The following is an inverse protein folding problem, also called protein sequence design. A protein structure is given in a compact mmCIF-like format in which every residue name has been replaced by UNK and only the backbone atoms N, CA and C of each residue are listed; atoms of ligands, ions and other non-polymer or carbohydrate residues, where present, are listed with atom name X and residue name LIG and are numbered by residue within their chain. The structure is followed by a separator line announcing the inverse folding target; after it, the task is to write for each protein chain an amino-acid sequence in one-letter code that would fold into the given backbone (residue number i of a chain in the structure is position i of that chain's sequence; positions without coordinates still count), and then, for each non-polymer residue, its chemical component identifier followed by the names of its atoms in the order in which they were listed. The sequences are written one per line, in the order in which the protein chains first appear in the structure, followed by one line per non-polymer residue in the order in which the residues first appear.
data_IF_011556787084
#
_entry.id   IF_011556787084
#
_cell.length_a   1.000
_cell.length_b   1.000
_cell.length_c   1.000
_cell.angle_alpha   90.00
_cell.angle_beta   90.00
_cell.angle_gamma   90.00
#
_symmetry.space_group_name_H-M   'P 1'
#
loop_
_entity.id
_entity.type
_entity.pdbx_description
1 polymer ?
#
# COMPACT_ATOMS: atom_id res chain seq x y z
N UNK A 1 5.13 -2.44 30.59
CA UNK A 1 4.05 -0.89 30.09
C UNK A 1 3.96 -0.87 28.64
N UNK A 2 3.79 -1.84 28.14
CA UNK A 2 2.49 -2.48 26.72
C UNK A 2 1.73 -1.85 26.52
N UNK A 3 0.95 -1.43 25.36
CA UNK A 3 0.13 -1.66 24.84
C UNK A 3 -1.11 -2.44 25.07
N UNK A 4 -2.31 -1.75 25.82
CA UNK A 4 -3.51 -2.96 26.35
C UNK A 4 -4.07 -3.68 24.98
N UNK A 5 -4.19 -4.93 25.32
CA UNK A 5 -5.39 -5.54 24.12
C UNK A 5 -6.04 -5.08 23.74
N UNK A 6 -6.80 -5.60 22.78
CA UNK A 6 -8.58 -5.68 22.65
C UNK A 6 -9.31 -6.24 23.69
N UNK A 7 -8.49 -8.02 23.85
CA UNK A 7 -9.52 -8.35 25.37
C UNK A 7 -9.24 -7.70 26.63
N UNK A 8 -8.03 -7.22 26.70
CA UNK A 8 -8.06 -6.38 28.22
C UNK A 8 -8.73 -5.09 27.89
N UNK A 9 -8.71 -4.14 26.60
CA UNK A 9 -10.00 -3.14 27.04
C UNK A 9 -11.06 -3.45 26.95
N UNK A 10 -11.97 -4.87 26.15
CA UNK A 10 -13.09 -4.95 26.53
C UNK A 10 -13.19 -5.76 27.76
N UNK A 11 -12.62 -6.26 28.80
CA UNK A 11 -12.39 -6.96 29.97
C UNK A 11 -12.44 -4.98 31.11
N UNK A 12 -11.82 -4.22 30.35
CA UNK A 12 -12.32 -3.10 31.47
C UNK A 12 -13.83 -2.11 31.62
N UNK A 13 -13.98 -2.32 30.11
CA UNK A 13 -15.44 -1.96 29.69
C UNK A 13 -16.69 -2.55 29.88
N UNK A 14 -16.34 -3.73 30.31
CA UNK A 14 -16.92 -4.83 31.03
C UNK A 14 -17.63 -4.65 32.23
N UNK A 15 -16.39 -4.34 33.63
CA UNK A 15 -16.70 -4.25 34.81
C UNK A 15 -16.90 -2.74 34.79
N UNK A 16 -16.39 -1.85 33.88
CA UNK A 16 -16.87 -0.57 34.12
C UNK A 16 -18.48 -0.15 34.19
N UNK A 17 -19.12 -0.79 33.24
CA UNK A 17 -20.31 -0.79 32.82
C UNK A 17 -21.32 -2.05 33.40
N UNK A 18 -20.74 -2.80 34.19
CA UNK A 18 -21.05 -3.73 35.30
C UNK A 18 -21.46 -2.79 36.50
N UNK A 19 -20.92 -2.19 36.89
CA UNK A 19 -20.89 -1.17 38.28
C UNK A 19 -22.14 0.31 37.66
N UNK A 20 -21.27 0.62 36.32
CA UNK A 20 -22.60 1.14 36.12
C UNK A 20 -24.31 0.94 36.32
N UNK A 21 -24.32 -0.52 35.28
CA UNK A 21 -25.34 -1.08 35.84
C UNK A 21 -26.17 -1.49 37.02
N UNK A 22 -24.85 -1.64 37.58
CA UNK A 22 -25.59 -1.52 39.72
C UNK A 22 -26.37 -0.35 40.32
N UNK A 23 -26.20 0.46 39.43
CA UNK A 23 -26.56 1.71 39.61
C UNK A 23 -26.56 2.22 41.54
N UNK A 24 -25.51 2.10 42.13
CA UNK A 24 -25.02 2.03 43.44
C UNK A 24 -25.57 3.46 43.54
N UNK A 25 -25.96 3.53 44.94
CA UNK A 25 -25.37 5.28 45.37
C UNK A 25 -24.31 5.91 45.66
N UNK A 26 -23.94 7.17 45.01
CA UNK A 26 -22.66 7.57 45.57
C UNK A 26 -23.17 7.94 46.95
N UNK A 27 -21.67 7.96 48.00
CA UNK A 27 -22.14 8.08 49.48
C UNK A 27 -20.65 8.84 49.52
N UNK A 28 -20.97 10.12 49.97
CA UNK A 28 -19.96 11.18 50.22
C UNK A 28 -19.86 11.66 51.72
N UNK A 29 -18.66 11.16 52.62
CA UNK A 29 -18.38 11.38 53.75
C UNK A 29 -17.27 12.44 53.83
N UNK A 30 -17.19 12.77 55.23
CA UNK A 30 -16.07 14.46 55.70
C UNK A 30 -15.70 12.93 56.70
N UNK A 31 -14.38 12.58 56.62
CA UNK A 31 -13.61 12.00 57.64
C UNK A 31 -12.27 12.23 57.99
N UNK A 32 -11.26 12.30 59.40
CA UNK A 32 -10.25 12.31 59.15
C UNK A 32 -9.47 11.58 58.43
N UNK A 33 -8.10 12.13 57.63
CA UNK A 33 -7.72 11.40 56.77
C UNK A 33 -6.85 10.13 57.06
N UNK A 34 -6.78 9.55 58.34
CA UNK A 34 -6.29 8.16 58.49
C UNK A 34 -7.07 7.92 58.42
N UNK A 35 -8.44 7.65 58.97
CA UNK A 35 -9.66 7.41 58.66
C UNK A 35 -10.50 6.96 57.33
N UNK A 36 -9.99 7.86 56.83
CA UNK A 36 -10.19 7.19 54.94
C UNK A 36 -9.36 6.64 54.77
N UNK A 37 -8.21 6.63 54.75
CA UNK A 37 -7.14 5.65 54.38
C UNK A 37 -7.35 4.12 54.53
N UNK A 38 -8.13 3.85 56.18
CA UNK A 38 -7.71 2.79 56.59
C UNK A 38 -9.26 2.41 56.04
N UNK A 39 -10.37 2.85 55.84
CA UNK A 39 -11.81 2.41 55.06
C UNK A 39 -11.48 2.10 53.35
N UNK A 40 -9.97 2.35 53.22
CA UNK A 40 -9.52 1.73 51.72
C UNK A 40 -9.73 2.94 50.84
N UNK A 41 -9.97 4.10 51.22
CA UNK A 41 -9.70 5.07 50.06
C UNK A 41 -8.53 5.58 49.40
N UNK A 42 -8.55 5.61 48.20
CA UNK A 42 -7.38 5.88 47.70
C UNK A 42 -6.68 7.46 47.36
N UNK A 43 -5.94 7.37 47.80
CA UNK A 43 -5.28 8.84 47.64
C UNK A 43 -4.55 9.16 46.24
N UNK A 44 -4.28 9.90 45.63
CA UNK A 44 -3.49 10.41 44.39
C UNK A 44 -2.15 11.05 45.17
N UNK A 45 -1.17 10.29 44.44
CA UNK A 45 0.37 11.14 44.84
C UNK A 45 0.70 11.75 44.37
N UNK A 46 0.90 13.17 45.18
CA UNK A 46 1.59 15.03 45.17
C UNK A 46 0.41 15.31 45.61
N UNK A 47 -0.56 14.98 46.08
CA UNK A 47 -1.60 16.29 46.60
C UNK A 47 -1.82 16.10 47.72
N UNK A 48 -1.80 17.19 48.11
CA UNK A 48 -1.58 17.81 49.48
C UNK A 48 -3.17 17.77 50.64
N UNK A 49 -3.84 17.04 51.21
CA UNK A 49 -4.74 16.58 52.43
C UNK A 49 -4.55 17.26 53.16
N UNK A 50 -5.38 18.07 53.75
CA UNK A 50 -6.13 18.20 55.07
C UNK A 50 -5.97 16.95 56.23
N UNK A 51 -6.55 17.26 57.66
CA UNK A 51 -6.69 16.97 58.50
C UNK A 51 -8.21 16.21 58.44
N UNK A 52 -8.76 16.58 57.85
CA UNK A 52 -10.29 16.28 57.18
C UNK A 52 -10.59 16.04 55.78
N UNK A 53 -10.61 14.82 55.21
CA UNK A 53 -10.72 14.78 53.92
C UNK A 53 -12.41 14.52 53.67
N UNK A 54 -12.69 14.96 52.37
CA UNK A 54 -13.94 14.05 51.29
C UNK A 54 -13.96 12.74 51.03
N UNK A 55 -13.89 12.06 51.56
CA UNK A 55 -14.24 10.34 50.98
C UNK A 55 -15.85 10.50 50.46
N UNK A 56 -15.56 9.95 48.66
CA UNK A 56 -16.48 9.47 47.95
C UNK A 56 -16.38 7.79 47.64
N UNK A 57 -18.01 7.52 47.65
CA UNK A 57 -18.09 5.70 47.89
C UNK A 57 -18.77 5.95 46.34
N UNK A 58 -18.64 5.17 45.19
CA UNK A 58 -19.46 4.84 43.93
C UNK A 58 -19.12 3.70 43.95
N UNK A 59 -20.26 2.84 43.80
CA UNK A 59 -19.73 1.34 43.86
C UNK A 59 -19.03 0.28 44.75
N UNK A 60 -17.82 -0.24 44.44
CA UNK A 60 -17.25 -0.85 45.36
C UNK A 60 -16.05 0.23 44.84
N UNK A 61 -15.62 1.30 44.37
CA UNK A 61 -14.81 2.17 44.59
C UNK A 61 -15.07 3.34 45.59
N UNK A 62 -13.49 3.86 46.19
CA UNK A 62 -13.22 4.94 47.09
C UNK A 62 -12.31 5.70 46.80
N UNK A 63 -12.44 6.65 46.61
CA UNK A 63 -11.48 8.17 46.30
C UNK A 63 -11.76 9.57 47.63
N UNK A 64 -10.27 10.16 47.36
CA UNK A 64 -10.52 11.06 48.01
C UNK A 64 -10.39 11.72 46.96
N UNK A 65 -11.87 12.63 47.25
CA UNK A 65 -12.20 13.74 45.68
C UNK A 65 -12.92 14.59 45.95
N UNK A 66 -12.45 16.07 46.02
CA UNK A 66 -13.04 17.42 46.04
C UNK A 66 -14.51 17.69 45.18
N UNK A 67 -14.11 16.82 44.51
CA UNK A 67 -15.30 17.02 42.98
C UNK A 67 -16.79 17.04 43.02
N UNK A 68 -17.92 17.67 41.75
CA UNK A 68 -19.33 16.95 41.91
C UNK A 68 -18.87 15.34 41.26
N UNK A 69 -19.92 14.30 41.27
CA UNK A 69 -19.94 13.22 41.24
C UNK A 69 -21.82 12.93 41.09
N UNK A 70 -22.05 12.17 40.16
CA UNK A 70 -23.28 11.44 40.10
C UNK A 70 -24.11 10.93 41.67
N UNK A 71 -25.13 11.10 41.32
CA UNK A 71 -25.82 10.66 42.76
C UNK A 71 -25.61 9.25 42.70
N UNK A 72 -26.39 8.61 41.46
CA UNK A 72 -26.03 7.32 41.30
C UNK A 72 -25.38 6.92 39.68
N UNK A 73 -24.48 5.71 40.04
CA UNK A 73 -23.38 4.95 39.19
C UNK A 73 -24.41 5.23 38.20
N UNK A 74 -25.81 4.68 37.99
CA UNK A 74 -26.11 4.34 36.62
C UNK A 74 -26.54 5.84 35.86
N UNK A 75 -26.43 6.50 36.67
CA UNK A 75 -26.61 7.92 35.77
C UNK A 75 -25.22 8.39 35.09
N UNK A 76 -24.23 7.70 34.75
CA UNK A 76 -22.90 7.86 33.79
C UNK A 76 -23.48 7.28 32.57
N UNK A 77 -24.80 6.44 32.43
CA UNK A 77 -25.07 5.61 31.24
C UNK A 77 -23.73 5.23 30.76
N UNK A 78 -23.55 4.80 29.23
CA UNK A 78 -22.71 3.83 28.61
C UNK A 78 -21.08 4.36 29.25
N UNK A 79 -20.30 3.59 29.48
CA UNK A 79 -18.99 4.01 29.27
C UNK A 79 -17.75 3.21 28.02
N UNK A 80 -17.21 3.66 27.51
CA UNK A 80 -16.62 3.25 26.07
C UNK A 80 -14.81 4.13 26.11
N UNK A 81 -14.14 2.92 25.82
CA UNK A 81 -12.46 3.29 26.00
C UNK A 81 -12.56 4.06 24.72
N UNK A 82 -12.38 5.32 24.03
CA UNK A 82 -12.16 5.44 22.36
C UNK A 82 -10.69 5.65 21.93
N UNK A 83 -9.35 5.68 22.97
CA UNK A 83 -8.66 5.64 22.74
C UNK A 83 -7.25 5.57 23.91
N UNK A 84 -6.22 4.44 23.86
CA UNK A 84 -5.31 4.14 24.78
C UNK A 84 -4.14 3.90 23.86
N UNK A 85 -2.70 4.99 24.19
CA UNK A 85 -2.04 5.28 23.57
C UNK A 85 -0.24 5.48 24.69
N UNK A 86 0.44 5.61 24.09
CA UNK A 86 1.80 6.13 25.38
C UNK A 86 2.26 7.39 25.13
N UNK A 87 2.43 8.31 25.83
CA UNK A 87 2.16 9.53 26.06
C UNK A 87 3.76 9.69 26.48
N UNK A 88 4.38 9.04 27.15
CA UNK A 88 5.84 9.84 27.60
C UNK A 88 6.60 8.03 28.12
N UNK A 89 7.89 8.09 28.38
CA UNK A 89 8.60 6.80 28.65
C UNK A 89 7.58 6.45 29.92
N UNK A 90 7.69 5.15 30.00
CA UNK A 90 6.25 4.36 30.72
C UNK A 90 5.10 5.03 30.74
N UNK A 91 4.68 6.20 30.72
CA UNK A 91 3.02 6.73 30.66
C UNK A 91 2.31 6.38 29.72
N UNK A 92 0.97 5.93 30.02
CA UNK A 92 -0.32 5.56 28.98
C UNK A 92 -1.22 6.44 29.46
N UNK A 93 -2.04 6.82 28.29
CA UNK A 93 -3.02 7.31 28.46
C UNK A 93 -4.18 6.48 28.38
N UNK A 94 -5.31 6.79 28.67
CA UNK A 94 -6.72 5.85 28.08
C UNK A 94 -7.65 7.27 28.47
N UNK A 95 -8.02 7.51 27.10
CA UNK A 95 -9.36 8.66 26.87
C UNK A 95 -10.60 7.84 27.01
N UNK A 96 -11.64 7.92 28.24
CA UNK A 96 -13.01 7.23 28.67
C UNK A 96 -13.97 8.00 28.15
N UNK A 97 -15.31 7.61 27.21
CA UNK A 97 -16.29 8.25 27.39
C UNK A 97 -17.57 7.72 28.12
N UNK A 98 -18.58 8.41 28.27
CA UNK A 98 -19.53 8.64 28.86
C UNK A 98 -20.75 9.06 28.75
N UNK A 99 -21.76 8.66 28.90
CA UNK A 99 -23.44 9.02 28.56
C UNK A 99 -23.58 9.51 26.97
N UNK A 100 -24.14 10.70 26.79
CA UNK A 100 -24.27 10.76 25.25
C UNK A 100 -23.06 11.26 24.59
N UNK A 101 -21.60 11.40 25.35
CA UNK A 101 -20.32 11.44 23.90
C UNK A 101 -20.08 9.86 23.79
N UNK A 102 -20.33 8.73 24.65
CA UNK A 102 -20.32 7.67 24.11
C UNK A 102 -21.18 6.63 23.66
N UNK A 103 -22.96 7.41 23.77
CA UNK A 103 -23.88 6.70 22.87
C UNK A 103 -23.57 7.19 21.47
N UNK A 104 -23.16 8.84 20.94
CA UNK A 104 -22.25 9.39 19.88
C UNK A 104 -21.28 8.52 19.44
N UNK A 105 -20.10 8.47 19.94
CA UNK A 105 -19.27 7.48 19.29
C UNK A 105 -19.56 6.00 19.11
N UNK A 106 -20.14 5.75 19.79
CA UNK A 106 -20.51 4.31 18.82
C UNK A 106 -21.07 4.28 18.14
N UNK A 107 -22.39 5.05 17.50
CA UNK A 107 -23.60 5.57 16.64
C UNK A 107 -22.96 5.85 15.64
N UNK A 108 -21.64 6.74 15.47
CA UNK A 108 -20.57 6.89 14.37
C UNK A 108 -19.47 5.66 13.81
N UNK A 109 -19.30 4.90 15.20
CA UNK A 109 -18.31 3.49 14.65
C UNK A 109 -19.43 2.60 13.61
N UNK A 110 -20.62 2.40 14.08
CA UNK A 110 -21.74 1.56 13.54
C UNK A 110 -22.04 2.46 12.21
N UNK A 111 -22.04 3.38 12.11
CA UNK A 111 -22.56 4.22 10.60
C UNK A 111 -21.33 3.98 9.87
N UNK A 112 -19.83 4.01 10.28
CA UNK A 112 -18.81 3.50 9.25
C UNK A 112 -18.73 2.30 8.93
N UNK A 113 -18.81 1.59 9.69
CA UNK A 113 -19.18 -0.23 9.80
C UNK A 113 -20.09 -0.37 8.81
N UNK A 114 -21.29 0.17 8.88
CA UNK A 114 -22.54 0.13 7.50
C UNK A 114 -22.08 0.45 6.15
N UNK A 115 -21.36 1.88 6.36
CA UNK A 115 -20.72 2.31 4.89
C UNK A 115 -20.01 1.29 4.27
N UNK A 116 -18.79 0.80 5.24
CA UNK A 116 -18.15 -0.36 4.25
C UNK A 116 -18.49 -1.38 3.99
N UNK A 117 -19.68 -1.89 4.80
CA UNK A 117 -20.41 -3.09 4.48
C UNK A 117 -20.84 -2.51 2.93
N UNK A 118 -21.54 -1.62 3.07
CA UNK A 118 -22.30 -0.91 1.49
C UNK A 118 -21.52 -0.98 0.20
N UNK A 119 -20.42 -0.36 0.80
CA UNK A 119 -19.21 -0.07 -0.43
C UNK A 119 -18.43 -1.61 -0.55
N UNK A 120 -18.51 -2.77 -0.04
CA UNK A 120 -18.24 -4.06 -0.19
C UNK A 120 -19.43 -5.12 -0.71
N UNK A 121 -21.02 -4.31 -1.29
CA UNK A 121 -21.70 -5.03 -1.23
C UNK A 121 -22.12 -6.44 0.03
N UNK A 122 -21.86 -6.25 0.54
CA UNK A 122 -21.93 -7.34 1.76
C UNK A 122 -22.74 -6.86 3.24
N UNK A 123 -23.45 -7.38 3.62
CA UNK A 123 -23.82 -7.74 5.51
C UNK A 123 -22.37 -7.37 5.89
N UNK A 124 -22.88 -6.59 7.30
CA UNK A 124 -21.93 -6.34 8.22
C UNK A 124 -21.31 -7.62 8.63
N UNK A 125 -21.76 -8.62 9.33
CA UNK A 125 -21.42 -9.85 9.61
C UNK A 125 -20.60 -10.74 8.60
N UNK A 126 -20.80 -10.62 7.09
CA UNK A 126 -20.01 -11.30 6.00
C UNK A 126 -18.99 -10.41 5.50
N UNK A 127 -19.09 -9.04 6.14
CA UNK A 127 -17.71 -8.01 5.33
C UNK A 127 -16.51 -8.51 5.58
N UNK A 128 -16.06 -9.19 6.61
CA UNK A 128 -14.76 -10.25 6.87
C UNK A 128 -14.38 -10.71 5.54
N UNK A 129 -15.05 -11.82 5.90
CA UNK A 129 -15.09 -12.45 4.51
C UNK A 129 -15.50 -12.07 3.17
N UNK A 130 -16.44 -11.36 2.56
CA UNK A 130 -15.74 -10.31 1.13
C UNK A 130 -14.82 -9.43 1.57
N UNK A 131 -14.02 -8.99 2.18
CA UNK A 131 -12.82 -8.58 1.74
C UNK A 131 -11.97 -9.73 1.49
N UNK A 132 -11.70 -10.88 2.31
CA UNK A 132 -11.23 -11.56 1.51
C UNK A 132 -11.10 -12.24 0.28
N UNK A 133 -12.42 -12.22 -0.10
CA UNK A 133 -12.80 -12.53 -1.37
C UNK A 133 -12.26 -11.48 -1.90
N UNK A 134 -12.68 -10.48 -2.36
CA UNK A 134 -12.12 -9.18 -3.03
C UNK A 134 -10.71 -9.23 -3.14
N UNK A 135 -9.98 -9.09 -1.98
CA UNK A 135 -8.26 -9.26 -2.01
C UNK A 135 -7.92 -10.57 -2.82
N UNK A 136 -8.35 -11.67 -2.84
CA UNK A 136 -8.10 -12.74 -3.63
C UNK A 136 -8.80 -12.29 -5.00
N UNK A 137 -9.55 -11.80 -5.65
CA UNK A 137 -9.95 -11.26 -7.18
C UNK A 137 -9.10 -10.60 -7.55
N UNK A 138 -8.89 -9.42 -6.47
CA UNK A 138 -7.83 -8.87 -7.26
C UNK A 138 -6.25 -9.30 -7.63
N UNK A 139 -6.02 -10.05 -6.99
CA UNK A 139 -4.79 -10.99 -6.79
C UNK A 139 -4.94 -12.02 -8.03
N UNK A 140 -6.30 -12.59 -8.59
CA UNK A 140 -6.24 -13.48 -9.41
C UNK A 140 -6.48 -12.85 -10.93
N UNK A 141 -7.14 -11.53 -10.87
CA UNK A 141 -7.00 -10.54 -12.07
C UNK A 141 -5.80 -10.40 -12.51
N UNK A 142 -4.79 -9.66 -11.79
CA UNK A 142 -3.30 -8.89 -11.38
C UNK A 142 -2.78 -10.36 -12.40
N UNK A 143 -2.71 -11.62 -11.78
CA UNK A 143 -2.29 -13.02 -12.45
C UNK A 143 -2.35 -13.37 -13.84
N UNK A 144 -3.75 -13.25 -13.94
CA UNK A 144 -4.70 -12.71 -15.53
C UNK A 144 -4.46 -12.47 -16.33
N UNK A 145 -4.32 -10.66 -15.69
CA UNK A 145 -3.38 -9.87 -16.75
C UNK A 145 -2.16 -10.01 -17.69
N UNK A 146 -1.23 -10.84 -16.56
CA UNK A 146 0.17 -10.68 -16.40
C UNK A 146 0.39 -12.01 -17.54
N UNK A 147 -0.61 -13.00 -17.03
CA UNK A 147 -0.60 -13.65 -18.60
C UNK A 147 -1.02 -13.52 -19.85
N UNK A 148 -1.75 -12.78 -20.14
CA UNK A 148 -2.44 -11.90 -20.95
C UNK A 148 -1.68 -11.38 -21.95
N UNK A 149 -0.86 -10.41 -21.03
CA UNK A 149 0.40 -9.84 -21.76
C UNK A 149 1.19 -10.63 -22.23
N UNK A 150 1.76 -11.53 -21.17
CA UNK A 150 2.84 -12.33 -21.75
C UNK A 150 2.28 -12.91 -23.28
N UNK A 151 0.95 -13.52 -23.60
CA UNK A 151 0.66 -14.21 -24.22
C UNK A 151 0.67 -13.28 -25.67
N UNK A 152 0.03 -12.07 -25.60
CA UNK A 152 0.30 -11.27 -26.48
C UNK A 152 1.28 -10.71 -27.07
N UNK A 153 2.54 -10.32 -26.16
CA UNK A 153 3.98 -10.67 -26.55
C UNK A 153 4.37 -11.61 -27.52
N UNK A 154 4.31 -12.75 -26.87
CA UNK A 154 4.25 -13.70 -27.54
C UNK A 154 4.02 -14.10 -28.88
N UNK A 155 2.88 -14.13 -29.07
CA UNK A 155 2.06 -13.81 -30.83
C UNK A 155 2.56 -12.34 -31.17
N UNK A 156 3.01 -11.31 -30.83
CA UNK A 156 3.62 -10.64 -31.53
C UNK A 156 4.88 -10.77 -31.67
N UNK A 157 5.93 -11.88 -30.86
CA UNK A 157 6.99 -11.82 -31.44
C UNK A 157 6.89 -12.64 -32.53
N UNK A 158 6.19 -13.82 -32.91
CA UNK A 158 5.91 -15.04 -34.14
C UNK A 158 5.95 -14.23 -35.45
N UNK A 159 5.07 -13.16 -34.99
CA UNK A 159 4.93 -12.10 -36.43
C UNK A 159 5.86 -11.38 -36.67
N UNK A 160 6.79 -10.79 -35.79
CA UNK A 160 7.89 -10.02 -35.99
C UNK A 160 8.90 -10.56 -36.56
N UNK A 161 9.03 -12.16 -36.13
CA UNK A 161 10.44 -12.57 -37.06
C UNK A 161 10.23 -13.09 -38.20
N UNK A 162 9.00 -13.15 -38.97
CA UNK A 162 8.38 -12.88 -40.10
C UNK A 162 8.78 -11.35 -40.74
N UNK A 163 8.95 -10.44 -40.33
CA UNK A 163 9.19 -9.01 -40.75
C UNK A 163 10.92 -8.79 -40.52
N UNK A 164 11.52 -9.59 -40.24
CA UNK A 164 12.99 -9.36 -40.37
C UNK A 164 13.55 -9.57 -41.54
N UNK A 165 14.10 -8.41 -42.20
CA UNK A 165 15.09 -8.01 -43.00
C UNK A 165 16.45 -9.39 -43.20
N UNK A 166 16.13 -10.24 -43.83
CA UNK A 166 17.32 -10.91 -44.23
C UNK A 166 18.67 -10.29 -44.90
N UNK A 167 19.80 -10.00 -44.62
CA UNK A 167 20.59 -9.50 -45.57
C UNK A 167 21.69 -10.33 -45.69
N UNK A 168 22.34 -10.07 -47.27
CA UNK A 168 23.05 -11.10 -48.02
C UNK A 168 24.21 -11.45 -46.71
N UNK A 169 24.55 -11.12 -45.81
CA UNK A 169 25.41 -12.03 -44.99
C UNK A 169 24.69 -12.81 -44.18
N UNK A 170 23.69 -13.24 -43.78
CA UNK A 170 23.02 -14.05 -43.41
C UNK A 170 21.95 -13.31 -42.19
N UNK A 171 22.67 -12.12 -41.59
CA UNK A 171 22.15 -11.41 -40.31
C UNK A 171 20.78 -11.01 -40.57
N UNK A 172 19.94 -11.39 -39.75
CA UNK A 172 18.67 -10.57 -39.65
C UNK A 172 18.53 -9.04 -39.35
N UNK A 173 17.64 -8.09 -39.75
CA UNK A 173 17.84 -6.79 -39.39
C UNK A 173 16.08 -6.48 -38.61
N UNK A 174 15.72 -6.20 -37.66
CA UNK A 174 14.20 -5.95 -37.29
C UNK A 174 14.46 -4.60 -36.90
N UNK A 175 13.64 -4.20 -37.25
CA UNK A 175 13.20 -2.15 -36.35
C UNK A 175 11.74 -2.38 -36.63
N UNK A 176 11.20 -2.19 -35.23
CA UNK A 176 9.84 -2.40 -35.45
C UNK A 176 9.51 -0.98 -33.79
N UNK A 177 8.18 -0.51 -34.51
CA UNK A 177 7.53 0.28 -33.30
C UNK A 177 6.13 -0.58 -32.82
N UNK A 178 6.42 -0.92 -31.60
CA UNK A 178 5.32 -2.11 -30.48
C UNK A 178 4.76 -0.86 -29.58
N UNK A 179 3.82 0.04 -29.80
CA UNK A 179 2.55 0.57 -29.09
C UNK A 179 2.30 -0.34 -27.96
N UNK A 180 2.07 0.26 -26.95
CA UNK A 180 1.14 -0.73 -26.22
C UNK A 180 2.30 -1.58 -24.75
N UNK A 181 3.10 -1.85 -25.72
CA UNK A 181 4.45 -2.80 -24.87
C UNK A 181 4.88 -1.80 -23.79
N UNK A 182 5.17 -2.46 -22.14
CA UNK A 182 6.05 -2.18 -21.64
C UNK A 182 7.75 -2.72 -21.99
N UNK A 183 8.47 -2.10 -21.19
CA UNK A 183 9.73 -2.53 -21.40
C UNK A 183 9.99 -3.76 -20.85
N UNK A 184 9.12 -4.37 -19.86
CA UNK A 184 9.37 -5.79 -19.66
C UNK A 184 9.03 -6.56 -20.78
N UNK A 185 7.84 -6.56 -21.64
CA UNK A 185 6.91 -7.23 -22.82
C UNK A 185 8.17 -7.03 -24.61
N UNK A 186 8.67 -5.54 -24.21
CA UNK A 186 9.83 -5.69 -25.27
C UNK A 186 11.22 -6.27 -25.15
N UNK A 187 12.02 -6.02 -23.73
CA UNK A 187 12.40 -7.45 -23.92
C UNK A 187 12.53 -8.58 -23.50
N UNK A 188 11.45 -9.28 -23.27
CA UNK A 188 10.84 -10.75 -23.35
C UNK A 188 10.89 -10.89 -25.25
N UNK A 189 10.75 -9.75 -25.99
CA UNK A 189 9.97 -10.32 -27.43
C UNK A 189 11.61 -10.38 -28.02
N UNK A 190 12.19 -9.24 -27.41
CA UNK A 190 13.81 -9.29 -28.27
C UNK A 190 14.59 -10.73 -28.02
N UNK A 191 14.52 -11.35 -26.37
CA UNK A 191 14.92 -12.32 -26.16
C UNK A 191 14.72 -13.33 -27.21
N UNK A 192 13.07 -13.65 -26.89
CA UNK A 192 12.26 -15.09 -27.95
C UNK A 192 12.80 -14.02 -29.16
N UNK A 193 13.07 -13.41 -30.32
CA UNK A 193 13.91 -13.18 -31.95
C UNK A 193 14.77 -13.51 -31.61
N UNK A 194 15.85 -13.46 -30.40
CA UNK A 194 17.17 -13.67 -30.48
C UNK A 194 16.96 -15.20 -30.96
N UNK A 195 16.47 -15.78 -29.94
CA UNK A 195 16.12 -17.65 -29.82
C UNK A 195 15.62 -17.85 -31.45
N UNK A 196 15.05 -17.32 -31.75
CA UNK A 196 14.20 -18.15 -33.36
C UNK A 196 15.18 -17.68 -34.55
N UNK A 197 15.90 -16.48 -34.36
CA UNK A 197 16.27 -15.83 -35.69
C UNK A 197 18.39 -16.05 -36.01
N UNK A 198 18.35 -16.56 -34.50
CA UNK A 198 20.37 -16.74 -34.19
C UNK A 198 21.18 -16.24 -34.45
N UNK A 199 20.84 -15.29 -35.59
CA UNK A 199 21.83 -13.98 -36.22
C UNK A 199 21.00 -13.02 -36.56
N UNK A 200 20.85 -11.89 -35.19
CA UNK A 200 19.97 -11.04 -35.41
C UNK A 200 20.19 -9.78 -34.88
N UNK A 201 20.16 -8.92 -35.73
CA UNK A 201 20.20 -7.24 -34.84
C UNK A 201 18.42 -7.08 -35.18
N UNK A 202 18.06 -6.39 -33.13
CA UNK A 202 16.87 -6.16 -33.75
C UNK A 202 16.76 -4.66 -32.84
N UNK A 203 16.09 -3.73 -33.00
CA UNK A 203 15.50 -2.31 -32.20
C UNK A 203 13.86 -2.23 -32.15
N UNK A 204 13.46 -2.33 -30.87
CA UNK A 204 12.22 -2.72 -30.68
C UNK A 204 12.08 -0.75 -29.98
N UNK A 205 10.65 -0.50 -30.20
CA UNK A 205 10.31 1.01 -29.52
C UNK A 205 8.95 0.82 -29.34
N UNK A 206 8.79 1.67 -28.54
CA UNK A 206 6.99 1.70 -27.64
C UNK A 206 7.06 3.08 -27.00
N UNK A 207 5.42 3.45 -27.88
CA UNK A 207 5.46 4.75 -27.07
C UNK A 207 3.77 4.38 -26.05
N UNK A 208 4.02 4.90 -24.96
CA UNK A 208 3.00 4.78 -24.10
C UNK A 208 2.99 5.95 -23.55
N UNK A 209 1.93 6.42 -23.01
CA UNK A 209 1.56 7.67 -21.90
C UNK A 209 2.51 9.08 -22.50
N UNK A 210 3.03 9.13 -23.99
CA UNK A 210 4.04 10.44 -23.85
C UNK A 210 5.67 9.98 -24.06
N UNK A 211 5.75 8.85 -23.57
CA UNK A 211 7.23 8.36 -23.11
C UNK A 211 7.80 7.34 -24.29
N UNK A 212 8.80 7.41 -24.54
CA UNK A 212 8.86 6.23 -25.52
C UNK A 212 10.22 5.41 -24.49
N UNK A 213 9.66 4.44 -25.22
CA UNK A 213 10.45 2.80 -24.38
C UNK A 213 11.42 2.35 -25.51
N UNK A 214 12.88 2.22 -25.79
CA UNK A 214 13.63 1.48 -26.35
C UNK A 214 14.36 0.56 -26.10
N UNK A 215 14.32 -0.73 -26.67
CA UNK A 215 15.11 -1.88 -26.93
C UNK A 215 15.82 -2.29 -27.70
N UNK A 216 17.13 -2.78 -27.64
CA UNK A 216 18.05 -3.22 -29.23
C UNK A 216 18.64 -4.58 -28.44
N UNK A 217 18.24 -5.58 -29.05
CA UNK A 217 19.52 -6.62 -28.88
C UNK A 217 20.44 -7.24 -30.72
N UNK A 218 21.22 -7.71 -29.71
CA UNK A 218 22.50 -8.54 -30.34
C UNK A 218 23.33 -9.85 -30.40
N UNK A 219 23.06 -10.37 -31.16
CA UNK A 219 23.21 -11.67 -31.68
C UNK A 219 24.50 -11.76 -31.14
N UNK A 220 25.35 -13.07 -30.17
CA UNK A 220 26.90 -12.88 -30.07
C UNK A 220 27.72 -13.03 -31.10
N UNK A 221 27.14 -13.22 -32.34
CA UNK A 221 28.18 -13.55 -33.46
C UNK A 221 28.11 -12.02 -34.51
N UNK A 222 27.59 -11.10 -33.95
CA UNK A 222 27.29 -9.99 -34.02
C UNK A 222 27.53 -8.66 -33.25
N UNK A 223 27.76 -8.36 -32.21
CA UNK A 223 28.23 -7.97 -31.00
C UNK A 223 29.59 -7.46 -31.40
N UNK A 224 30.73 -7.72 -31.79
CA UNK A 224 31.94 -7.32 -32.18
C UNK A 224 32.09 -6.07 -33.13
N UNK A 225 30.56 -6.65 -34.71
CA UNK A 225 30.31 -5.64 -35.66
C UNK A 225 29.44 -4.15 -34.74
N UNK A 226 28.36 -4.59 -34.19
CA UNK A 226 27.16 -3.66 -33.66
C UNK A 226 27.50 -3.88 -31.84
N UNK A 227 27.25 -2.72 -31.58
CA UNK A 227 26.98 -3.08 -29.61
C UNK A 227 25.64 -2.40 -29.73
N UNK A 228 24.35 -3.22 -29.03
CA UNK A 228 23.13 -2.61 -28.49
C UNK A 228 22.93 -1.03 -27.95
N UNK A 229 23.96 -1.04 -27.00
CA UNK A 229 24.00 0.34 -26.21
C UNK A 229 24.28 1.45 -27.28
N UNK A 230 25.16 1.49 -28.75
CA UNK A 230 25.51 2.22 -29.33
C UNK A 230 23.56 2.35 -29.82
N UNK A 231 22.83 1.87 -30.64
CA UNK A 231 21.49 1.42 -31.32
C UNK A 231 20.83 2.43 -30.34
N UNK A 232 20.44 2.26 -29.46
CA UNK A 232 19.65 2.62 -28.47
C UNK A 232 19.89 3.86 -28.31
N UNK A 233 21.13 4.27 -27.92
CA UNK A 233 21.89 5.81 -27.55
C UNK A 233 21.66 7.00 -28.75
N UNK A 234 21.99 5.92 -29.90
CA UNK A 234 21.90 6.75 -31.39
C UNK A 234 20.10 7.22 -31.38
N UNK A 235 19.29 6.65 -31.00
CA UNK A 235 17.83 6.41 -31.29
C UNK A 235 17.49 7.32 -30.19
N UNK A 236 17.70 7.18 -28.91
CA UNK A 236 17.44 7.92 -27.93
C UNK A 236 17.88 9.41 -27.72
N UNK A 237 18.70 9.69 -28.57
CA UNK A 237 19.33 11.02 -28.71
C UNK A 237 18.53 11.94 -29.84
N UNK A 238 17.85 11.12 -30.73
CA UNK A 238 16.65 12.02 -31.54
C UNK A 238 14.88 11.92 -30.76
N UNK A 239 14.78 11.29 -29.85
CA UNK A 239 13.73 11.24 -29.30
C UNK A 239 13.89 12.29 -28.37
N UNK A 240 14.71 12.60 -27.48
CA UNK A 240 14.82 13.90 -26.66
C UNK A 240 15.10 12.67 -25.20
N UNK A 241 16.02 11.74 -25.22
CA UNK A 241 16.35 10.53 -24.34
C UNK A 241 17.71 10.64 -24.18
N UNK A 242 18.18 9.37 -23.45
CA UNK A 242 19.39 8.88 -23.01
C UNK A 242 19.32 7.62 -22.78
N UNK A 243 19.76 6.64 -23.05
CA UNK A 243 20.21 5.21 -22.73
C UNK A 243 21.34 4.71 -22.83
N UNK A 244 22.05 3.32 -22.76
CA UNK A 244 22.44 2.66 -23.50
C UNK A 244 22.83 1.04 -22.23
N UNK A 245 23.50 0.52 -22.54
CA UNK A 245 23.77 -1.16 -21.84
C UNK A 245 24.67 -1.85 -22.26
N UNK A 246 24.91 -3.44 -22.27
CA UNK A 246 25.68 -4.30 -22.45
C UNK A 246 25.94 -4.38 -23.92
N UNK A 247 26.82 -4.78 -24.41
CA UNK A 247 27.37 -4.93 -26.04
C UNK A 247 25.98 -5.68 -26.71
N UNK A 248 25.15 -6.94 -25.97
CA UNK A 248 24.29 -7.81 -26.35
C UNK A 248 22.81 -7.23 -26.39
N UNK A 249 23.10 -6.40 -25.49
CA UNK A 249 21.30 -6.07 -24.83
C UNK A 249 21.52 -4.71 -24.43
N UNK A 250 20.78 -3.85 -25.13
CA UNK A 250 20.48 -2.73 -24.07
C UNK A 250 19.04 -1.61 -23.90
N UNK A 251 18.98 -1.09 -23.65
CA UNK A 251 17.23 -0.05 -23.01
C UNK A 251 17.90 1.56 -23.09
N UNK A 252 16.69 1.96 -23.91
CA UNK A 252 16.82 3.41 -23.47
C UNK A 252 15.10 4.19 -23.43
N UNK A 253 15.03 5.52 -22.99
CA UNK A 253 13.80 5.88 -23.01
C UNK A 253 14.31 7.64 -23.74
N UNK A 254 13.08 8.22 -24.26
CA UNK A 254 12.59 9.31 -24.58
C UNK A 254 11.60 9.88 -24.51
N UNK A 255 11.12 10.92 -24.61
CA UNK A 255 10.06 12.21 -24.35
C UNK A 255 9.48 12.51 -25.86
N UNK A 256 10.27 12.20 -26.84
CA UNK A 256 9.51 12.68 -28.18
C UNK A 256 9.25 11.60 -29.28
N UNK A 257 7.54 11.41 -28.60
CA UNK A 257 6.85 10.73 -29.23
C UNK A 257 6.76 11.06 -30.99
N UNK A 258 7.10 12.25 -31.29
CA UNK A 258 6.60 12.57 -32.50
C UNK A 258 7.90 11.85 -33.55
N UNK A 259 9.15 12.52 -32.65
CA UNK A 259 10.53 12.07 -33.93
C UNK A 259 10.66 10.55 -33.68
N UNK A 260 9.96 9.60 -33.14
CA UNK A 260 10.46 8.57 -32.90
C UNK A 260 10.35 7.40 -34.56
N UNK A 261 9.24 7.91 -35.10
CA UNK A 261 9.31 6.46 -36.49
C UNK A 261 10.60 7.30 -37.46
N UNK A 262 10.67 8.56 -37.52
CA UNK A 262 11.74 9.23 -38.40
C UNK A 262 13.31 8.64 -37.17
N UNK A 263 13.52 8.29 -36.46
CA UNK A 263 14.44 7.77 -35.47
C UNK A 263 14.56 6.35 -36.01
N UNK A 264 13.54 5.33 -35.92
CA UNK A 264 13.30 4.13 -36.21
C UNK A 264 13.97 4.19 -37.67
N UNK A 265 13.55 4.62 -38.29
CA UNK A 265 13.83 4.77 -40.04
C UNK A 265 15.20 4.89 -40.38
N UNK A 266 16.11 6.12 -39.17
CA UNK A 266 17.39 6.38 -39.63
C UNK A 266 17.95 5.58 -39.16
N UNK A 267 17.88 4.69 -37.78
CA UNK A 267 18.68 3.55 -37.56
C UNK A 267 18.16 2.20 -38.24
N UNK A 268 17.29 1.76 -39.16
CA UNK A 268 17.53 0.61 -39.92
C UNK A 268 18.28 0.66 -41.23
N UNK A 269 18.12 2.25 -41.85
CA UNK A 269 18.97 2.16 -42.81
C UNK A 269 20.52 2.26 -42.86
N UNK A 270 20.71 3.01 -41.03
CA UNK A 270 22.36 2.80 -40.62
C UNK A 270 22.62 1.61 -40.67
N UNK A 271 21.73 0.40 -40.38
CA UNK A 271 21.92 -0.58 -39.89
C UNK A 271 22.65 -2.07 -41.18
N UNK A 272 21.38 -1.46 -41.78
CA UNK A 272 21.85 -2.12 -43.27
C UNK A 272 22.29 -1.81 -44.07
N UNK A 273 23.19 -0.38 -44.17
CA UNK A 273 24.30 0.04 -44.77
C UNK A 273 25.73 -0.37 -43.95
N UNK A 274 25.77 -0.88 -42.55
CA UNK A 274 26.52 -1.09 -41.48
C UNK A 274 26.88 -2.63 -41.82
N UNK A 275 26.03 -3.27 -42.19
CA UNK A 275 26.28 -4.63 -42.20
C UNK A 275 26.05 -5.16 -43.76
N UNK A 276 25.82 -4.58 -44.66
CA UNK A 276 26.18 -4.84 -46.43
C UNK A 276 27.83 -4.19 -46.93
N UNK A 277 27.80 -3.83 -46.40
CA UNK A 277 29.04 -2.69 -46.70
C UNK A 277 30.03 -3.78 -45.87
#
# INVERSE_FOLDING_TARGET
NKPMTADEIQAVEAIVNAEIRANAETVIRQLPYDEAIALGAMALFGEKYGDVVRMVDVADTRELCGGTHVARSGEIGVFKIASEGGVAAGIRRVDGLTGEGALAWIQQQLAALAEAAAAARAPVNELPARIVQLQTQVKDLNRDLDRLKAKAASSQGQNLAGQAQKLASGVHVLVARLDGMDARALRATVDQLKDQLKSLVVVLAAANDGKVQLVAGVTADRVGTIRAGELVAGVAAQVGGKGGGKPDFAMAGGTDVAALDGALATVRSQLVQKLEG
#
